data_IF_918224120124
#
_entry.id   IF_918224120124
#
_cell.length_a   1.000
_cell.length_b   1.000
_cell.length_c   1.000
_cell.angle_alpha   90.00
_cell.angle_beta   90.00
_cell.angle_gamma   90.00
#
_symmetry.space_group_name_H-M   'P 1'
#
loop_
_entity.id
_entity.type
_entity.pdbx_description
1 polymer ?
#
# COMPACT_ATOMS: atom_id res chain seq x y z
N UNK A 1 -0.18 -28.33 5.99
CA UNK A 1 -0.03 -26.41 6.42
C UNK A 1 -1.42 -26.23 7.53
N UNK A 2 -2.31 -26.36 7.09
CA UNK A 2 -3.39 -25.91 7.01
C UNK A 2 -4.01 -26.20 8.89
N UNK A 3 -3.44 -27.75 9.10
CA UNK A 3 -3.63 -28.50 10.44
C UNK A 3 -2.93 -26.96 11.44
N UNK A 4 -1.71 -27.10 10.81
CA UNK A 4 -0.30 -26.33 11.40
C UNK A 4 -1.43 -24.85 12.09
N UNK A 5 -1.89 -23.96 11.03
CA UNK A 5 -2.60 -23.08 11.22
C UNK A 5 -3.85 -22.51 12.11
N UNK A 6 -4.51 -23.58 11.99
CA UNK A 6 -5.78 -23.81 13.08
C UNK A 6 -5.29 -24.22 14.22
N UNK A 7 -4.10 -24.73 13.96
CA UNK A 7 -3.40 -25.53 16.11
C UNK A 7 -2.77 -24.47 16.92
N UNK A 8 -2.41 -23.52 16.15
CA UNK A 8 -1.23 -22.15 15.94
C UNK A 8 -2.26 -20.79 16.38
N UNK A 9 -3.25 -20.37 15.03
CA UNK A 9 -4.32 -19.31 15.42
C UNK A 9 -5.49 -19.15 16.24
N UNK A 10 -6.00 -20.70 16.10
CA UNK A 10 -7.05 -20.75 17.15
C UNK A 10 -6.47 -21.05 18.63
N UNK A 11 -5.57 -21.51 18.45
CA UNK A 11 -5.45 -21.57 20.37
C UNK A 11 -5.01 -20.35 20.59
N UNK A 12 -4.39 -19.48 20.16
CA UNK A 12 -3.73 -18.15 20.67
C UNK A 12 -4.79 -17.35 20.83
N UNK A 13 -5.64 -17.49 20.02
CA UNK A 13 -7.61 -16.62 19.84
C UNK A 13 -8.45 -17.16 21.24
N UNK A 14 -8.73 -18.10 21.28
CA UNK A 14 -9.57 -18.81 22.32
C UNK A 14 -8.95 -17.78 23.63
N UNK A 15 -8.46 -17.49 24.21
CA UNK A 15 -7.48 -16.95 25.35
C UNK A 15 -8.08 -15.23 25.57
N UNK A 16 -8.63 -15.08 23.83
CA UNK A 16 -8.61 -13.29 23.95
C UNK A 16 -10.40 -13.20 23.77
N UNK A 17 -10.70 -12.44 24.07
CA UNK A 17 -12.24 -12.07 24.54
C UNK A 17 -12.88 -11.96 23.17
N UNK A 18 -13.77 -12.50 23.14
CA UNK A 18 -14.51 -13.10 22.59
C UNK A 18 -15.93 -12.32 21.14
N UNK A 19 -15.26 -10.60 21.36
CA UNK A 19 -15.63 -9.88 20.11
C UNK A 19 -15.41 -9.28 19.27
N UNK A 20 -13.80 -9.20 19.39
CA UNK A 20 -13.28 -8.37 18.28
C UNK A 20 -12.37 -9.14 16.96
N UNK A 21 -12.35 -7.95 15.97
CA UNK A 21 -11.03 -8.77 14.97
C UNK A 21 -9.13 -8.85 15.51
N UNK A 22 -8.57 -10.15 15.22
CA UNK A 22 -7.48 -10.26 16.09
C UNK A 22 -6.45 -10.38 14.75
N UNK A 23 -5.81 -9.35 15.04
CA UNK A 23 -4.48 -9.34 13.93
C UNK A 23 -3.42 -9.86 14.97
N UNK A 24 -2.87 -11.04 14.17
CA UNK A 24 -1.95 -11.56 15.21
C UNK A 24 0.07 -11.67 14.03
N UNK A 25 0.56 -11.92 14.59
CA UNK A 25 2.00 -12.23 14.06
C UNK A 25 2.81 -13.39 14.43
N UNK A 26 3.08 -14.19 13.94
CA UNK A 26 4.11 -15.20 13.94
C UNK A 26 5.22 -14.56 13.58
N UNK A 27 6.62 -14.15 14.69
CA UNK A 27 7.76 -14.30 14.36
C UNK A 27 8.69 -15.46 14.08
N UNK A 28 7.94 -16.65 14.61
CA UNK A 28 8.99 -17.92 13.97
C UNK A 28 8.35 -18.58 12.91
N UNK A 29 7.23 -18.06 12.27
CA UNK A 29 7.06 -18.60 10.48
C UNK A 29 7.28 -17.76 10.01
N UNK A 30 7.05 -16.52 10.30
CA UNK A 30 7.42 -14.97 9.44
C UNK A 30 5.58 -14.79 8.88
N UNK A 31 4.45 -15.21 9.85
CA UNK A 31 3.27 -14.99 9.19
C UNK A 31 2.51 -13.98 10.00
N UNK A 32 1.36 -13.50 8.99
CA UNK A 32 0.53 -12.51 9.43
C UNK A 32 -0.82 -13.26 9.50
N UNK A 33 -1.69 -13.44 10.49
CA UNK A 33 -3.09 -13.84 10.61
C UNK A 33 -3.88 -12.89 10.60
N UNK A 34 -5.13 -12.32 9.96
CA UNK A 34 -5.96 -11.56 10.45
C UNK A 34 -7.21 -12.52 10.92
N UNK A 35 -8.07 -12.11 12.04
CA UNK A 35 -9.06 -13.11 11.87
C UNK A 35 -10.86 -12.20 10.93
N UNK A 36 -11.61 -12.47 10.58
CA UNK A 36 -12.93 -11.79 10.28
C UNK A 36 -13.65 -12.20 10.70
N UNK A 37 -14.54 -11.83 11.51
CA UNK A 37 -16.13 -12.49 11.24
C UNK A 37 -16.93 -11.89 10.62
N UNK A 38 -17.72 -12.56 9.84
CA UNK A 38 -18.32 -12.27 9.18
C UNK A 38 -19.88 -12.95 8.94
N UNK A 39 -20.91 -12.40 8.90
CA UNK A 39 -21.96 -13.22 9.49
C UNK A 39 -23.00 -13.10 7.57
N UNK A 40 -22.76 -14.39 7.67
CA UNK A 40 -22.94 -15.32 6.32
C UNK A 40 -24.24 -16.27 6.13
N UNK A 41 -25.31 -15.55 5.22
CA UNK A 41 -26.50 -16.40 5.24
C UNK A 41 -25.94 -17.79 5.15
N UNK A 42 -27.53 -18.93 5.40
CA UNK A 42 -27.04 -19.72 5.35
C UNK A 42 -27.18 -20.79 3.83
N UNK A 43 -27.97 -19.98 3.09
CA UNK A 43 -27.65 -20.53 1.54
C UNK A 43 -27.33 -18.80 1.15
N UNK A 44 -27.15 -18.58 -0.17
CA UNK A 44 -26.53 -17.26 -0.95
C UNK A 44 -26.88 -17.62 -2.28
N UNK A 45 -28.21 -17.07 -3.16
CA UNK A 45 -27.97 -17.50 -4.31
C UNK A 45 -26.80 -16.94 -5.31
N UNK A 46 -26.92 -17.73 -6.48
CA UNK A 46 -25.06 -17.30 -7.43
C UNK A 46 -25.14 -16.22 -7.61
N UNK A 47 -26.42 -15.34 -8.02
CA UNK A 47 -26.51 -13.80 -8.18
C UNK A 47 -26.14 -13.07 -7.54
N UNK A 48 -26.24 -12.82 -6.07
CA UNK A 48 -25.32 -12.49 -5.04
C UNK A 48 -24.45 -12.26 -4.01
N UNK A 49 -23.55 -14.37 -4.73
CA UNK A 49 -22.28 -14.30 -3.87
C UNK A 49 -20.90 -12.69 -4.15
N UNK A 50 -20.82 -12.52 -5.60
CA UNK A 50 -20.28 -11.08 -5.72
C UNK A 50 -20.27 -9.88 -4.44
N UNK A 51 -21.87 -9.84 -4.04
CA UNK A 51 -21.86 -8.79 -3.11
C UNK A 51 -21.10 -9.30 -1.51
N UNK A 52 -21.13 -10.96 -1.46
CA UNK A 52 -20.72 -11.22 0.08
C UNK A 52 -19.42 -11.00 0.11
N UNK A 53 -18.55 -11.64 -1.47
CA UNK A 53 -16.76 -12.07 -1.90
C UNK A 53 -16.54 -10.29 -1.28
N UNK A 54 -17.09 -8.96 -1.57
CA UNK A 54 -16.66 -7.90 -1.13
C UNK A 54 -16.73 -7.29 0.00
N UNK A 55 -17.30 -8.32 0.87
CA UNK A 55 -17.62 -7.88 2.37
C UNK A 55 -15.85 -8.75 2.94
N UNK A 56 -15.69 -9.76 2.40
CA UNK A 56 -14.16 -10.58 2.48
C UNK A 56 -13.19 -9.63 2.74
N UNK A 57 -12.24 -10.00 3.26
CA UNK A 57 -10.50 -9.10 3.43
C UNK A 57 -9.86 -9.83 2.22
N UNK A 58 -8.82 -8.69 1.93
CA UNK A 58 -7.98 -9.27 1.04
C UNK A 58 -8.36 -9.76 -0.39
N UNK A 59 -9.99 -9.17 -0.77
CA UNK A 59 -10.62 -9.37 -1.96
C UNK A 59 -9.54 -8.91 -3.26
N UNK A 60 -8.99 -7.79 -3.09
CA UNK A 60 -8.13 -7.23 -4.43
C UNK A 60 -6.78 -7.94 -4.53
N UNK A 61 -6.33 -8.91 -3.73
CA UNK A 61 -5.37 -9.83 -3.40
C UNK A 61 -5.65 -11.33 -4.05
N UNK A 62 -7.21 -11.63 -4.62
CA UNK A 62 -7.84 -13.18 -4.96
C UNK A 62 -7.19 -13.30 -6.18
N UNK A 63 -6.73 -14.50 -6.69
CA UNK A 63 -6.69 -15.18 -7.40
C UNK A 63 -7.86 -16.07 -8.15
N UNK A 64 -8.03 -16.39 -9.44
CA UNK A 64 -9.19 -17.49 -9.65
C UNK A 64 -9.70 -18.69 -9.29
N UNK A 65 -8.24 -19.23 -8.33
CA UNK A 65 -8.69 -20.14 -7.62
C UNK A 65 -9.33 -19.99 -6.34
N UNK A 66 -8.87 -18.86 -6.15
CA UNK A 66 -9.43 -18.14 -4.18
C UNK A 66 -10.94 -18.05 -4.24
N UNK A 67 -11.39 -17.18 -5.97
CA UNK A 67 -12.59 -17.08 -5.63
C UNK A 67 -13.31 -18.59 -6.35
N UNK A 68 -12.99 -19.19 -7.31
CA UNK A 68 -13.72 -20.36 -7.62
C UNK A 68 -13.73 -20.92 -6.35
N UNK A 69 -13.03 -21.11 -5.06
CA UNK A 69 -13.18 -21.44 -3.83
C UNK A 69 -13.98 -20.77 -2.76
N UNK A 70 -14.20 -19.80 -2.71
CA UNK A 70 -15.37 -18.82 -1.96
C UNK A 70 -16.72 -18.82 -2.23
N UNK A 71 -16.64 -19.02 -3.89
CA UNK A 71 -17.92 -19.14 -4.60
C UNK A 71 -18.70 -20.32 -4.45
N UNK A 72 -17.41 -21.52 -3.82
CA UNK A 72 -18.22 -23.26 -3.96
C UNK A 72 -18.72 -23.06 -2.76
N UNK A 73 -17.74 -22.10 -1.49
CA UNK A 73 -18.17 -21.88 -0.11
C UNK A 73 -19.03 -21.06 0.05
N UNK A 74 -19.59 -20.40 -0.16
CA UNK A 74 -20.92 -19.27 -0.01
C UNK A 74 -22.21 -19.99 -0.65
N UNK A 75 -21.87 -20.58 -1.77
CA UNK A 75 -23.51 -21.49 -2.67
C UNK A 75 -23.29 -22.87 -1.56
N UNK A 76 -22.26 -23.79 -0.96
CA UNK A 76 -22.91 -24.56 -0.52
C UNK A 76 -23.63 -24.55 0.45
N UNK A 77 -24.49 -25.88 0.87
CA UNK A 77 -25.64 -25.35 2.00
C UNK A 77 -24.68 -25.43 2.97
N UNK A 78 -25.80 -25.07 4.44
CA UNK A 78 -24.91 -25.22 5.91
C UNK A 78 -24.04 -26.99 6.17
N UNK A 79 -24.84 -28.03 5.96
CA UNK A 79 -24.47 -29.65 5.99
C UNK A 79 -23.26 -29.66 5.13
N UNK A 80 -23.51 -29.65 4.12
CA UNK A 80 -21.79 -29.35 3.06
C UNK A 80 -20.78 -28.59 3.78
N UNK A 81 -21.05 -27.37 3.93
CA UNK A 81 -19.63 -26.64 4.91
C UNK A 81 -19.52 -27.32 5.69
N UNK A 82 -20.05 -27.95 6.84
CA UNK A 82 -20.11 -28.87 8.04
C UNK A 82 -19.01 -29.93 7.54
N UNK A 83 -19.66 -30.58 7.00
CA UNK A 83 -19.34 -31.98 6.13
C UNK A 83 -17.65 -31.92 5.18
N UNK A 84 -17.51 -30.80 4.50
CA UNK A 84 -16.38 -30.50 3.83
C UNK A 84 -15.10 -29.60 4.95
N UNK A 85 -14.89 -29.76 6.20
CA UNK A 85 -14.12 -29.69 7.10
C UNK A 85 -12.41 -30.60 6.98
N UNK A 86 -11.40 -29.50 6.69
CA UNK A 86 -11.39 -27.93 6.93
C UNK A 86 -11.13 -27.78 5.50
N UNK A 87 -11.99 -26.43 5.06
CA UNK A 87 -12.31 -25.17 4.29
C UNK A 87 -10.58 -24.78 3.85
N UNK A 88 -10.09 -24.88 3.13
CA UNK A 88 -8.92 -23.92 3.03
C UNK A 88 -8.84 -24.08 1.66
N UNK A 89 -7.78 -22.76 1.15
CA UNK A 89 -7.25 -22.81 -0.04
C UNK A 89 -5.81 -21.73 -0.04
N UNK A 90 -5.13 -22.07 -0.67
CA UNK A 90 -3.74 -21.25 -0.41
C UNK A 90 -2.86 -20.85 -1.99
N UNK A 91 -3.02 -19.61 -2.25
CA UNK A 91 -2.86 -19.13 -3.77
C UNK A 91 -1.43 -18.16 -3.68
N UNK A 92 -0.10 -18.53 -3.67
CA UNK A 92 1.25 -18.03 -3.88
C UNK A 92 0.85 -17.51 -1.94
N UNK A 93 1.62 -16.22 -1.89
CA UNK A 93 1.66 -15.81 -0.83
C UNK A 93 0.80 -15.17 0.62
N UNK A 94 -0.74 -15.99 0.76
CA UNK A 94 -1.79 -15.83 0.76
C UNK A 94 -2.48 -17.21 1.02
N UNK A 95 -2.79 -17.15 2.31
CA UNK A 95 -3.92 -18.66 2.58
C UNK A 95 -5.06 -17.94 3.02
N UNK A 96 -6.07 -18.63 2.59
CA UNK A 96 -7.62 -18.45 3.09
C UNK A 96 -7.89 -19.86 3.79
N UNK A 97 -8.27 -19.37 5.01
CA UNK A 97 -9.03 -20.68 6.02
C UNK A 97 -10.35 -19.81 6.89
N UNK A 98 -11.03 -20.48 6.17
CA UNK A 98 -12.43 -20.50 6.94
C UNK A 98 -13.02 -21.47 7.38
N UNK A 99 -13.21 -21.36 8.51
CA UNK A 99 -13.55 -22.08 10.39
C UNK A 99 -15.05 -21.70 10.63
N UNK A 100 -15.82 -22.50 10.51
CA UNK A 100 -17.01 -22.80 10.60
C UNK A 100 -17.31 -23.53 11.79
N UNK A 101 -18.45 -22.86 12.35
CA UNK A 101 -19.63 -23.04 13.55
C UNK A 101 -20.87 -23.32 13.25
N UNK A 102 -21.45 -24.28 13.17
CA UNK A 102 -22.89 -25.21 13.40
C UNK A 102 -23.79 -24.14 13.94
N UNK A 103 -23.11 -23.09 15.03
CA UNK A 103 -24.32 -22.74 16.21
C UNK A 103 -24.67 -21.85 16.18
N UNK A 104 -23.90 -20.77 15.19
CA UNK A 104 -24.70 -19.07 14.47
C UNK A 104 -23.99 -19.43 13.25
N UNK A 105 -24.73 -18.17 12.48
CA UNK A 105 -24.73 -17.65 11.23
C UNK A 105 -23.16 -16.92 11.27
N UNK A 106 -22.32 -16.64 11.72
CA UNK A 106 -20.98 -15.91 12.44
C UNK A 106 -20.19 -16.65 12.04
N UNK A 107 -19.36 -16.09 10.81
CA UNK A 107 -18.32 -17.09 10.33
C UNK A 107 -16.65 -16.45 10.62
N UNK A 108 -16.09 -17.36 10.82
CA UNK A 108 -14.37 -17.13 11.12
C UNK A 108 -13.51 -17.56 10.18
N UNK A 109 -13.33 -16.35 9.17
CA UNK A 109 -12.56 -16.02 8.06
C UNK A 109 -10.88 -15.89 8.63
N UNK A 110 -10.54 -16.40 8.17
CA UNK A 110 -8.83 -16.36 8.41
C UNK A 110 -7.97 -15.69 7.17
N UNK A 111 -7.62 -14.89 7.19
CA UNK A 111 -6.65 -14.32 5.89
C UNK A 111 -5.09 -14.45 6.66
N UNK A 112 -4.24 -15.56 6.32
CA UNK A 112 -3.04 -15.94 6.57
C UNK A 112 -2.12 -15.32 5.47
N UNK A 113 -1.44 -14.74 5.67
CA UNK A 113 -0.21 -13.93 4.75
C UNK A 113 1.29 -14.89 5.52
N UNK A 114 1.75 -15.37 4.63
CA UNK A 114 3.24 -16.43 4.74
C UNK A 114 4.44 -15.33 3.66
N UNK A 115 5.22 -15.11 4.54
CA UNK A 115 6.23 -14.09 3.88
C UNK A 115 7.56 -15.34 3.76
N UNK A 116 7.42 -15.55 2.44
CA UNK A 116 8.49 -17.20 2.04
C UNK A 116 10.12 -15.89 1.59
N UNK A 117 10.26 -15.19 2.77
CA UNK A 117 11.70 -14.92 2.97
C UNK A 117 12.66 -15.43 2.81
N UNK A 118 13.75 -16.23 2.18
CA UNK A 118 14.81 -16.69 2.34
C UNK A 118 15.49 -16.20 2.98
N UNK A 119 16.49 -16.85 3.99
CA UNK A 119 17.47 -15.66 4.31
C UNK A 119 18.58 -14.84 3.71
N UNK A 120 18.56 -15.47 2.72
CA UNK A 120 19.66 -14.57 1.74
C UNK A 120 19.20 -13.17 1.38
N UNK A 121 17.61 -13.49 0.80
CA UNK A 121 16.73 -12.00 0.26
C UNK A 121 16.54 -11.38 1.83
N UNK A 122 16.65 -11.51 3.00
CA UNK A 122 16.28 -11.08 4.05
C UNK A 122 17.95 -10.27 4.13
N UNK A 123 19.10 -10.87 4.26
CA UNK A 123 20.32 -10.03 3.80
C UNK A 123 20.50 -8.89 3.04
N UNK A 124 19.79 -9.56 1.58
CA UNK A 124 20.17 -8.65 0.73
C UNK A 124 18.85 -7.52 0.99
N UNK A 125 17.69 -7.44 1.19
CA UNK A 125 17.25 -6.70 1.77
C UNK A 125 17.93 -5.39 2.95
N UNK A 126 18.01 -5.97 4.01
CA UNK A 126 19.03 -5.31 5.04
C UNK A 126 20.44 -4.12 4.50
N UNK A 127 21.22 -5.01 3.20
CA UNK A 127 22.10 -4.58 2.69
C UNK A 127 21.77 -3.82 1.94
N UNK A 128 20.77 -3.83 1.21
CA UNK A 128 20.43 -2.68 0.22
C UNK A 128 19.94 -1.25 0.89
N UNK A 129 18.55 -1.62 2.06
CA UNK A 129 18.62 -0.94 2.81
C UNK A 129 19.75 0.10 3.84
N UNK A 130 20.27 -0.68 4.18
CA UNK A 130 21.95 0.37 4.74
C UNK A 130 22.45 1.33 3.57
N UNK A 131 23.10 0.79 2.41
CA UNK A 131 23.00 1.31 1.18
C UNK A 131 22.76 2.46 0.97
N UNK A 132 21.18 2.46 0.60
CA UNK A 132 20.09 3.67 0.53
C UNK A 132 20.17 4.16 2.04
N UNK A 133 20.36 4.26 3.09
CA UNK A 133 20.59 4.67 4.06
C UNK A 133 22.11 5.82 4.13
N UNK A 134 22.94 5.20 3.94
CA UNK A 134 23.99 6.13 3.98
C UNK A 134 23.98 7.08 2.53
N UNK A 135 23.88 6.61 1.42
CA UNK A 135 23.69 6.74 0.22
C UNK A 135 22.47 8.46 0.28
N UNK A 136 21.05 8.57 1.38
CA UNK A 136 20.57 9.92 1.62
C UNK A 136 21.60 10.41 2.28
N UNK A 137 22.01 9.93 3.72
CA UNK A 137 22.92 10.98 4.71
C UNK A 137 24.09 11.65 3.51
N UNK A 138 24.92 10.63 2.77
CA UNK A 138 25.45 11.04 1.96
C UNK A 138 25.07 13.08 1.12
N UNK A 139 23.82 12.07 0.57
CA UNK A 139 23.20 13.06 -0.11
C UNK A 139 23.14 14.66 1.04
N UNK A 140 21.89 14.14 1.51
CA UNK A 140 21.74 15.61 2.81
C UNK A 140 23.38 16.39 3.07
N UNK A 141 24.50 15.63 3.09
CA UNK A 141 25.59 16.11 3.72
C UNK A 141 26.54 17.15 2.49
N UNK A 142 26.21 16.58 1.25
CA UNK A 142 26.79 17.41 0.59
C UNK A 142 25.59 18.23 -0.32
N UNK A 143 24.01 18.24 -0.07
CA UNK A 143 23.52 18.93 -0.80
C UNK A 143 22.76 19.86 0.15
N UNK A 144 23.07 19.69 1.15
CA UNK A 144 22.16 20.63 2.25
C UNK A 144 23.18 20.86 3.25
N UNK A 145 23.28 19.99 4.40
CA UNK A 145 24.53 20.42 4.92
C UNK A 145 25.20 21.37 5.23
N UNK A 146 26.35 20.98 3.91
CA UNK A 146 27.95 21.57 3.81
C UNK A 146 27.39 23.20 3.13
N UNK A 147 25.89 23.53 2.39
CA UNK A 147 25.55 24.72 2.02
C UNK A 147 25.20 25.67 3.34
N UNK A 148 24.83 24.93 4.46
CA UNK A 148 23.96 25.59 5.84
C UNK A 148 25.66 26.02 6.37
N UNK A 149 26.75 25.20 6.34
CA UNK A 149 27.77 25.57 7.06
C UNK A 149 28.74 26.80 6.28
N UNK A 150 28.43 26.60 4.58
CA UNK A 150 29.31 27.76 4.14
C UNK A 150 28.51 28.99 4.50
N UNK A 151 27.37 28.87 4.17
CA UNK A 151 26.26 30.02 4.48
C UNK A 151 26.60 30.81 6.03
N UNK A 152 26.50 29.84 7.00
CA UNK A 152 26.87 30.03 8.23
C UNK A 152 28.30 30.84 8.62
N UNK A 153 29.21 30.48 8.09
CA UNK A 153 30.92 30.77 8.06
C UNK A 153 30.72 31.81 7.02
N UNK A 154 30.07 32.75 5.94
CA UNK A 154 30.19 33.62 5.66
C UNK A 154 29.73 34.49 6.40
N UNK A 155 28.24 34.41 6.97
CA UNK A 155 27.95 35.05 7.83
C UNK A 155 28.50 36.03 9.19
N UNK A 156 29.44 34.88 9.93
CA UNK A 156 30.34 34.80 10.82
C UNK A 156 31.22 35.62 10.50
N UNK A 157 32.09 35.58 9.09
CA UNK A 157 33.47 35.72 8.76
C UNK A 157 33.01 37.28 8.08
N UNK A 158 32.08 38.03 7.61
CA UNK A 158 31.68 39.18 6.44
C UNK A 158 30.70 39.64 7.19
N UNK A 159 29.45 39.25 8.12
CA UNK A 159 28.37 39.76 8.30
C UNK A 159 27.34 40.27 7.26
N UNK A 160 26.35 41.32 7.70
CA UNK A 160 25.35 41.75 6.55
C UNK A 160 25.40 43.65 6.69
N UNK A 161 26.19 43.82 7.08
CA UNK A 161 26.69 45.28 6.65
C UNK A 161 27.06 46.13 8.14
N UNK A 162 27.38 47.11 8.95
CA UNK A 162 27.61 47.31 9.80
C UNK A 162 26.47 48.04 10.52
N UNK A 163 24.65 48.72 10.11
CA UNK A 163 23.70 48.28 10.69
C UNK A 163 23.12 47.40 10.84
N UNK A 164 23.18 46.10 10.65
CA UNK A 164 22.44 44.86 11.24
C UNK A 164 22.99 44.62 11.94
N UNK A 165 22.43 44.72 13.76
CA UNK A 165 22.95 44.08 14.40
C UNK A 165 22.68 42.88 14.90
N UNK A 166 21.77 42.34 14.56
CA UNK A 166 20.91 40.95 14.77
C UNK A 166 20.37 40.45 13.51
N UNK A 167 20.31 38.97 13.47
CA UNK A 167 19.76 38.44 12.44
C UNK A 167 19.38 37.08 12.90
N UNK A 168 18.14 36.43 12.18
CA UNK A 168 17.91 35.28 12.24
C UNK A 168 18.12 34.05 11.17
N UNK A 169 18.82 33.65 10.70
CA UNK A 169 19.10 32.25 9.95
C UNK A 169 18.13 30.95 10.12
N UNK A 170 17.33 30.84 9.12
CA UNK A 170 15.85 29.80 9.29
C UNK A 170 16.22 28.74 8.35
N UNK A 171 16.90 27.54 8.85
CA UNK A 171 16.69 26.27 8.16
C UNK A 171 15.60 25.81 7.45
N UNK A 172 15.16 25.52 6.27
CA UNK A 172 13.81 24.48 6.14
C UNK A 172 13.73 23.27 5.95
N UNK A 173 13.04 22.68 5.84
CA UNK A 173 13.20 20.97 5.60
C UNK A 173 14.30 20.27 4.54
N UNK A 174 14.62 19.49 4.90
CA UNK A 174 16.20 19.08 4.05
C UNK A 174 15.40 17.98 3.05
N UNK A 175 13.83 17.76 3.86
CA UNK A 175 13.47 16.44 3.28
C UNK A 175 13.05 16.64 1.42
N UNK A 176 13.13 17.71 1.06
CA UNK A 176 12.62 18.41 -0.23
C UNK A 176 14.11 17.67 -1.26
N UNK A 177 15.19 17.71 -0.66
CA UNK A 177 17.02 17.32 -1.26
C UNK A 177 16.80 16.06 -1.61
N UNK A 178 16.08 15.05 -0.81
CA UNK A 178 16.12 13.84 -0.61
C UNK A 178 15.03 13.26 -1.21
N UNK A 179 13.58 13.83 -1.56
CA UNK A 179 12.61 13.47 -2.42
C UNK A 179 12.48 13.74 -4.00
N UNK A 180 13.52 15.09 -3.92
CA UNK A 180 14.15 15.16 -5.72
C UNK A 180 15.21 14.14 -6.10
N UNK A 181 15.52 13.76 -5.03
CA UNK A 181 16.94 12.68 -5.70
C UNK A 181 16.82 11.28 -6.81
N UNK A 182 17.17 10.98 -7.56
CA UNK A 182 16.30 10.17 -8.96
C UNK A 182 16.89 8.79 -8.09
N UNK A 183 18.07 8.87 -7.38
CA UNK A 183 18.30 7.45 -6.93
C UNK A 183 17.73 7.04 -5.98
N UNK A 184 17.35 8.01 -4.87
CA UNK A 184 16.99 7.69 -3.56
C UNK A 184 15.11 7.32 -4.13
N UNK A 185 14.80 7.83 -5.09
CA UNK A 185 13.37 7.71 -5.37
C UNK A 185 13.16 6.33 -6.12
N UNK A 186 13.97 5.53 -6.85
CA UNK A 186 13.73 4.32 -7.70
C UNK A 186 14.41 3.50 -6.22
N UNK A 187 15.18 3.74 -5.92
CA UNK A 187 15.56 2.56 -4.90
C UNK A 187 14.42 2.28 -3.95
N UNK A 188 13.79 3.26 -3.50
CA UNK A 188 12.74 3.27 -2.38
C UNK A 188 11.83 2.26 -3.02
N UNK A 189 11.35 2.71 -4.43
CA UNK A 189 10.07 2.08 -5.26
C UNK A 189 10.61 0.60 -5.39
N UNK A 190 11.84 0.29 -5.60
CA UNK A 190 12.45 -1.34 -5.79
C UNK A 190 12.51 -1.82 -4.01
N UNK A 191 12.71 -0.99 -3.00
CA UNK A 191 12.73 -1.56 -1.77
C UNK A 191 11.44 -2.03 -1.22
N UNK A 192 10.18 -1.18 -2.04
CA UNK A 192 8.63 -1.34 -1.57
C UNK A 192 8.39 -2.47 -2.41
N UNK A 193 9.02 -3.05 -3.79
CA UNK A 193 8.60 -3.88 -4.82
C UNK A 193 9.10 -5.29 -4.41
N UNK A 194 10.33 -5.10 -3.61
CA UNK A 194 10.93 -6.37 -2.94
C UNK A 194 9.84 -6.56 -1.58
N UNK A 195 9.15 -5.85 -1.20
CA UNK A 195 8.37 -6.09 0.23
C UNK A 195 6.92 -5.74 0.14
N UNK A 196 6.75 -6.41 -1.02
CA UNK A 196 4.71 -6.92 -1.32
C UNK A 196 4.04 -7.86 -0.54
N UNK A 197 5.00 -8.89 0.21
CA UNK A 197 4.40 -9.56 1.25
C UNK A 197 3.49 -8.93 2.38
N UNK A 198 4.45 -7.36 2.90
CA UNK A 198 3.81 -6.56 3.75
C UNK A 198 3.25 -5.29 3.12
N UNK A 199 2.87 -5.42 1.83
CA UNK A 199 2.30 -4.44 1.54
C UNK A 199 1.14 -5.10 1.15
N UNK A 200 1.02 -6.26 1.07
CA UNK A 200 -0.71 -7.17 0.65
C UNK A 200 -0.77 -7.20 2.47
N UNK A 201 -0.34 -7.03 3.10
CA UNK A 201 -0.66 -7.21 4.91
C UNK A 201 -1.21 -6.23 5.18
N UNK A 202 -0.71 -5.16 5.03
CA UNK A 202 -1.25 -3.54 5.09
C UNK A 202 -2.76 -3.52 4.46
N UNK A 203 -2.80 -3.81 3.57
CA UNK A 203 -3.51 -4.06 2.04
C UNK A 203 -4.86 -4.74 3.21
N UNK A 204 -5.01 -5.90 3.39
CA UNK A 204 -5.99 -6.66 4.12
C UNK A 204 -5.75 -5.85 5.40
N UNK A 205 -5.00 -5.46 6.05
CA UNK A 205 -5.72 -4.16 7.37
C UNK A 205 -6.08 -3.14 7.22
N UNK A 206 -5.91 -2.64 6.06
CA UNK A 206 -7.02 -1.64 5.44
C UNK A 206 -8.68 -1.68 5.28
N UNK A 207 -8.60 -2.87 4.79
CA UNK A 207 -9.93 -3.64 4.48
C UNK A 207 -11.27 -3.63 5.58
N UNK A 208 -10.23 -3.49 6.83
CA UNK A 208 -11.03 -3.82 8.24
C UNK A 208 -10.98 -2.33 9.11
N UNK A 209 -12.36 -1.90 9.11
CA UNK A 209 -13.18 -0.80 9.60
C UNK A 209 -13.46 -0.70 11.00
N UNK A 210 -13.47 -2.46 11.88
CA UNK A 210 -13.96 -2.73 13.07
C UNK A 210 -12.81 -2.05 14.17
N UNK A 211 -11.63 -2.70 13.64
CA UNK A 211 -10.58 -2.23 14.28
C UNK A 211 -9.68 -1.21 13.89
N UNK A 212 -9.87 0.26 14.42
CA UNK A 212 -9.27 1.13 13.76
C UNK A 212 -7.77 1.64 14.03
N UNK A 213 -7.25 0.38 15.33
CA UNK A 213 -6.07 0.92 15.23
C UNK A 213 -4.90 -0.16 14.21
N UNK A 214 -5.58 -1.29 13.63
CA UNK A 214 -5.18 -2.48 12.70
C UNK A 214 -5.49 -1.45 11.29
N UNK A 215 -6.54 -0.47 11.35
CA UNK A 215 -6.73 0.34 9.90
C UNK A 215 -5.83 1.22 10.33
N UNK A 216 -5.26 2.32 10.93
CA UNK A 216 -4.84 3.11 11.10
C UNK A 216 -2.63 2.98 11.15
N UNK A 217 -2.58 1.91 11.40
CA UNK A 217 -1.22 0.81 11.14
C UNK A 217 -1.08 0.37 9.12
N UNK A 218 -2.31 0.03 8.86
CA UNK A 218 -2.44 0.06 7.63
C UNK A 218 -2.37 1.02 6.99
N UNK A 219 -2.67 1.77 6.82
CA UNK A 219 -2.67 2.99 6.58
C UNK A 219 -1.48 3.94 6.89
N UNK A 220 -0.69 3.99 7.89
CA UNK A 220 1.04 4.37 8.07
C UNK A 220 1.75 3.44 7.40
N UNK A 221 1.59 2.46 7.28
CA UNK A 221 2.42 1.40 6.49
C UNK A 221 2.38 1.75 4.96
N UNK A 222 1.02 2.21 4.25
CA UNK A 222 0.88 2.28 2.71
C UNK A 222 1.51 4.14 2.54
N UNK A 223 1.43 4.59 3.42
CA UNK A 223 2.06 5.93 3.16
C UNK A 223 3.36 5.96 2.38
N UNK A 224 4.11 4.61 2.45
CA UNK A 224 5.44 4.37 1.68
C UNK A 224 4.87 4.59 0.08
N UNK A 225 3.82 4.22 0.47
CA UNK A 225 3.48 4.30 -1.67
C UNK A 225 3.70 5.99 -2.04
N UNK A 226 3.90 7.07 -1.52
CA UNK A 226 4.40 8.07 -1.84
C UNK A 226 5.73 8.33 -2.81
N UNK A 227 6.17 7.59 -2.73
CA UNK A 227 7.57 7.47 -3.27
C UNK A 227 6.92 6.92 -4.98
N UNK A 228 5.52 6.47 -5.10
CA UNK A 228 5.69 6.25 -6.53
C UNK A 228 4.98 7.51 -6.92
N UNK A 229 3.76 8.20 -6.11
CA UNK A 229 4.19 9.69 -6.88
C UNK A 229 5.27 10.52 -6.93
N UNK A 230 6.50 10.30 -6.24
CA UNK A 230 7.62 10.97 -6.47
C UNK A 230 8.02 10.94 -7.70
N UNK A 231 7.98 9.18 -8.35
CA UNK A 231 9.08 8.92 -8.67
C UNK A 231 8.14 9.30 -10.46
N UNK A 232 6.67 9.33 -10.34
CA UNK A 232 6.09 9.39 -11.82
C UNK A 232 6.17 10.83 -11.81
N UNK A 233 6.02 11.63 -11.16
CA UNK A 233 6.05 13.42 -11.04
C UNK A 233 7.70 13.35 -11.64
N UNK A 234 8.72 12.98 -11.20
CA UNK A 234 9.77 12.84 -11.85
C UNK A 234 10.05 12.78 -12.80
N UNK A 235 9.29 11.51 -13.56
CA UNK A 235 8.96 10.89 -14.91
C UNK A 235 8.70 11.88 -15.83
N UNK A 236 7.35 12.61 -15.48
CA UNK A 236 6.92 13.46 -16.29
C UNK A 236 7.18 15.04 -16.00
N UNK A 237 8.18 15.37 -15.01
CA UNK A 237 8.98 16.71 -15.31
C UNK A 237 9.94 16.15 -16.19
N UNK A 238 10.52 15.04 -16.44
CA UNK A 238 11.59 15.24 -17.62
C UNK A 238 10.64 14.93 -18.84
N UNK A 239 9.45 14.27 -19.08
CA UNK A 239 9.04 14.35 -20.12
C UNK A 239 8.84 15.44 -20.76
N UNK A 240 8.36 16.45 -19.49
CA UNK A 240 7.84 18.00 -19.76
C UNK A 240 8.72 18.61 -20.72
N UNK A 241 10.07 18.38 -19.91
CA UNK A 241 11.40 19.44 -20.36
C UNK A 241 11.71 19.09 -21.73
N UNK A 242 11.79 17.49 -22.23
CA UNK A 242 11.44 16.94 -23.43
C UNK A 242 10.63 17.35 -24.25
N UNK A 243 9.43 17.49 -24.22
CA UNK A 243 8.06 18.40 -24.83
C UNK A 243 8.14 19.44 -24.78
N UNK A 244 8.98 20.05 -24.16
CA UNK A 244 8.76 21.84 -23.83
C UNK A 244 7.24 22.10 -23.39
N UNK A 245 6.68 21.41 -22.22
CA UNK A 245 6.01 22.08 -22.03
C UNK A 245 5.43 22.48 -20.65
N UNK A 246 6.57 23.47 -20.22
CA UNK A 246 6.59 23.55 -18.74
C UNK A 246 5.12 24.96 -18.59
N UNK A 247 5.19 25.64 -19.71
CA UNK A 247 4.02 26.47 -19.27
C UNK A 247 2.57 25.84 -19.13
N UNK A 248 2.11 24.49 -19.26
CA UNK A 248 1.65 23.26 -19.28
C UNK A 248 1.17 22.77 -17.71
N UNK A 249 2.50 23.33 -17.11
CA UNK A 249 2.26 22.15 -15.57
C UNK A 249 3.07 23.35 -14.43
N UNK A 250 1.99 23.23 -13.54
CA UNK A 250 2.38 24.65 -12.37
C UNK A 250 3.35 22.83 -11.11
N UNK A 251 4.64 23.71 -10.37
CA UNK A 251 4.88 23.07 -9.82
C UNK A 251 4.23 22.65 -8.26
N UNK A 252 4.58 21.52 -8.22
CA UNK A 252 3.51 20.75 -7.07
C UNK A 252 4.69 20.99 -5.65
N UNK A 253 3.96 21.33 -4.35
CA UNK A 253 4.56 21.36 -3.19
C UNK A 253 5.14 19.86 -2.57
N UNK A 254 5.89 19.74 -2.05
CA UNK A 254 6.26 18.73 -1.44
C UNK A 254 5.26 17.69 -0.46
N UNK A 255 5.06 18.83 0.05
CA UNK A 255 3.96 18.74 1.49
C UNK A 255 2.64 18.04 1.09
N UNK A 256 2.56 19.22 0.07
CA UNK A 256 0.69 18.71 -0.98
C UNK A 256 0.84 16.96 -1.36
N UNK A 257 2.33 16.80 -2.12
CA UNK A 257 2.15 15.65 -2.80
C UNK A 257 2.75 14.33 -1.69
N UNK A 258 2.94 14.89 -0.66
CA UNK A 258 2.61 13.57 0.39
C UNK A 258 1.25 13.57 1.37
N UNK A 259 0.62 14.64 1.22
CA UNK A 259 -0.91 14.90 1.69
C UNK A 259 -1.64 14.33 0.50
N UNK A 260 -1.34 13.54 -0.48
CA UNK A 260 -2.30 13.45 -1.44
C UNK A 260 -2.12 11.99 -1.29
N UNK A 261 -0.96 11.47 -1.56
CA UNK A 261 -0.26 10.20 -1.45
C UNK A 261 -0.49 9.32 -0.18
N UNK A 262 -0.87 10.41 1.03
CA UNK A 262 -1.28 9.88 2.24
C UNK A 262 -2.64 9.46 2.57
N UNK A 263 -3.88 10.17 1.49
CA UNK A 263 -4.99 9.87 1.23
C UNK A 263 -5.34 8.57 -0.01
N UNK A 264 -4.45 8.83 -0.92
CA UNK A 264 -4.49 7.86 -1.94
C UNK A 264 -3.82 6.68 -1.49
N UNK A 265 -3.14 6.28 -0.43
CA UNK A 265 -2.22 5.03 0.41
C UNK A 265 -3.66 4.36 0.18
N UNK A 266 -3.92 4.30 1.97
CA UNK A 266 -4.51 3.93 3.09
C UNK A 266 -6.29 4.29 2.55
N UNK A 267 -6.99 5.13 2.72
CA UNK A 267 -8.40 5.44 2.71
C UNK A 267 -8.61 4.94 1.34
N UNK A 268 -7.66 5.38 0.20
CA UNK A 268 -8.52 4.88 -1.18
C UNK A 268 -8.44 3.43 -1.53
N UNK A 269 -7.16 2.83 -0.61
CA UNK A 269 -6.87 1.30 -0.96
C UNK A 269 -8.40 0.85 -0.31
N UNK A 270 -8.39 1.39 1.05
CA UNK A 270 -9.79 0.72 1.84
C UNK A 270 -11.27 1.07 1.03
N UNK A 271 -11.30 1.99 0.68
CA UNK A 271 -12.80 2.29 -0.82
C UNK A 271 -12.49 1.24 -2.18
N UNK A 272 -11.46 1.28 -2.48
CA UNK A 272 -11.36 0.22 -3.69
C UNK A 272 -11.64 -0.98 -3.40
N UNK A 273 -11.04 -1.87 -1.80
CA UNK A 273 -11.66 -3.08 -1.63
C UNK A 273 -12.87 -3.11 -0.95
N UNK A 274 -13.96 -2.28 -0.84
CA UNK A 274 -14.91 -2.11 -0.53
C UNK A 274 -16.07 -1.85 -1.60
N UNK A 275 -15.47 -1.58 -2.58
CA UNK A 275 -16.54 -0.93 -4.17
C UNK A 275 -16.12 -2.66 -5.22
N UNK A 276 -16.79 -1.87 -6.22
CA UNK A 276 -16.97 -3.33 -7.19
C UNK A 276 -15.25 -2.77 -8.39
N UNK A 277 -14.98 -1.65 -7.72
CA UNK A 277 -13.68 -1.52 -8.14
C UNK A 277 -12.48 -2.81 -7.71
N UNK A 278 -12.60 -3.05 -6.68
CA UNK A 278 -11.97 -4.33 -6.51
C UNK A 278 -11.47 -5.71 -7.41
N UNK A 279 -12.98 -5.39 -8.23
CA UNK A 279 -12.76 -6.32 -9.04
C UNK A 279 -11.87 -6.30 -10.41
N UNK A 280 -11.91 -4.67 -10.93
CA UNK A 280 -10.87 -4.43 -11.94
C UNK A 280 -9.51 -4.73 -11.34
N UNK A 281 -9.15 -4.90 -10.15
CA UNK A 281 -7.86 -4.71 -9.41
C UNK A 281 -7.26 -6.22 -9.76
N UNK A 282 -8.44 -7.10 -9.19
CA UNK A 282 -8.48 -8.61 -9.29
C UNK A 282 -8.50 -8.82 -10.55
N UNK A 283 -8.82 -8.26 -11.50
CA UNK A 283 -8.61 -8.66 -13.15
C UNK A 283 -7.31 -8.90 -13.35
N UNK A 284 -6.58 -7.85 -13.11
CA UNK A 284 -5.13 -7.65 -13.21
C UNK A 284 -3.84 -8.28 -12.93
N UNK A 285 -4.48 -9.27 -11.29
CA UNK A 285 -3.72 -10.78 -10.86
C UNK A 285 -3.65 -11.58 -12.12
N UNK A 286 -4.57 -11.86 -12.98
CA UNK A 286 -4.99 -12.81 -13.77
C UNK A 286 -4.64 -12.90 -15.11
N UNK A 287 -4.10 -11.46 -16.07
CA UNK A 287 -3.97 -11.20 -17.48
C UNK A 287 -3.08 -12.07 -17.41
N UNK A 288 -2.04 -12.15 -16.62
CA UNK A 288 -0.99 -12.72 -17.33
C UNK A 288 -0.27 -14.37 -17.29
N UNK A 289 -1.49 -14.62 -16.50
CA UNK A 289 -1.40 -15.54 -16.08
C UNK A 289 -1.67 -16.68 -17.25
N UNK A 290 -1.20 -17.91 -17.65
CA UNK A 290 -1.64 -19.24 -18.49
C UNK A 290 -2.83 -19.81 -17.95
N UNK A 291 -3.63 -20.22 -18.76
CA UNK A 291 -4.75 -20.81 -18.21
C UNK A 291 -4.86 -21.96 -16.74
N UNK A 292 -3.36 -22.68 -17.31
CA UNK A 292 -3.12 -23.69 -16.48
C UNK A 292 -2.40 -23.29 -14.72
N UNK A 293 -2.23 -22.09 -14.85
CA UNK A 293 -1.87 -21.71 -14.06
C UNK A 293 -2.91 -20.71 -12.67
N UNK A 294 -3.75 -20.46 -13.70
CA UNK A 294 -4.80 -19.16 -12.77
C UNK A 294 -5.57 -19.80 -11.65
N UNK A 295 -5.83 -20.78 -11.82
CA UNK A 295 -6.25 -21.66 -10.37
C UNK A 295 -5.22 -21.67 -8.85
N UNK A 296 -4.02 -21.71 -9.29
CA UNK A 296 -2.94 -22.21 -7.88
C UNK A 296 -1.89 -20.65 -7.99
N UNK A 297 -2.19 -19.54 -8.60
CA UNK A 297 -1.02 -18.38 -9.28
C UNK A 297 -1.66 -17.51 -8.94
N UNK A 298 -1.12 -16.12 -8.37
CA UNK A 298 -1.57 -14.82 -8.89
C UNK A 298 -0.08 -14.10 -9.48
N UNK A 299 -0.57 -12.83 -10.18
CA UNK A 299 0.80 -12.38 -11.18
C UNK A 299 0.40 -10.82 -10.50
N UNK A 300 1.36 -10.18 -9.69
CA UNK A 300 1.48 -8.70 -9.43
C UNK A 300 2.17 -7.24 -9.90
N UNK A 301 2.59 -7.85 -10.86
CA UNK A 301 3.31 -6.85 -11.72
C UNK A 301 2.28 -5.91 -12.17
N UNK A 302 1.22 -6.15 -12.77
CA UNK A 302 0.08 -5.42 -13.35
C UNK A 302 -0.64 -4.65 -12.39
N UNK A 303 -0.63 -5.32 -11.29
CA UNK A 303 -1.47 -4.68 -10.44
C UNK A 303 -0.67 -3.70 -9.66
N UNK A 304 0.62 -3.57 -9.46
CA UNK A 304 1.37 -2.55 -8.85
C UNK A 304 2.08 -1.51 -9.91
N UNK A 305 2.30 -2.03 -11.22
CA UNK A 305 2.18 -0.46 -12.04
C UNK A 305 0.65 0.17 -12.41
N UNK A 306 -0.60 -0.27 -11.76
CA UNK A 306 -1.56 0.47 -11.88
C UNK A 306 -1.72 1.22 -10.95
N UNK A 307 -1.51 0.40 -9.63
CA UNK A 307 -1.38 1.25 -8.64
C UNK A 307 -0.18 2.36 -8.26
N UNK A 308 0.82 2.16 -9.21
CA UNK A 308 2.16 3.32 -9.37
C UNK A 308 1.39 4.36 -10.19
N UNK A 309 0.67 4.26 -11.25
CA UNK A 309 -0.23 4.86 -11.71
C UNK A 309 -0.66 6.09 -11.22
N UNK A 310 -1.51 5.37 -10.46
CA UNK A 310 -2.75 5.77 -9.80
C UNK A 310 -2.27 6.83 -8.97
N UNK A 311 -1.58 6.24 -7.74
CA UNK A 311 -0.60 7.32 -6.76
C UNK A 311 0.03 8.53 -7.76
N UNK A 312 0.36 8.30 -8.96
CA UNK A 312 1.06 9.36 -9.82
C UNK A 312 -0.16 10.56 -10.22
N UNK A 313 -1.04 9.92 -10.54
CA UNK A 313 -2.44 10.46 -11.18
C UNK A 313 -3.03 11.97 -10.28
N UNK A 314 -2.87 11.53 -9.15
CA UNK A 314 -3.70 12.87 -8.40
C UNK A 314 -2.87 14.37 -8.64
N UNK A 315 -1.02 14.18 -8.30
CA UNK A 315 -0.51 15.00 -8.08
C UNK A 315 -0.09 15.93 -9.62
N UNK A 316 -0.43 15.13 -10.65
CA UNK A 316 -0.67 15.45 -11.92
C UNK A 316 -1.82 16.52 -12.63
N UNK A 317 -3.08 15.45 -11.72
CA UNK A 317 -4.21 16.11 -12.49
C UNK A 317 -4.10 17.76 -11.47
N UNK A 318 -3.21 17.63 -10.58
CA UNK A 318 -3.73 18.98 -10.10
C UNK A 318 -2.69 20.01 -10.60
N UNK A 319 -1.00 19.91 -10.93
CA UNK A 319 -0.51 20.76 -11.53
C UNK A 319 -1.22 20.93 -12.81
N UNK A 320 -1.95 20.33 -13.35
CA UNK A 320 -2.48 20.80 -14.65
C UNK A 320 -3.74 22.02 -14.57
N UNK A 321 -4.58 21.24 -13.52
CA UNK A 321 -5.62 22.54 -12.66
C UNK A 321 -5.39 23.39 -12.40
N UNK A 322 -4.03 23.21 -11.91
CA UNK A 322 -3.70 24.97 -11.07
C UNK A 322 -3.36 26.00 -12.36
N UNK A 323 -2.85 25.00 -13.39
CA UNK A 323 -2.82 26.04 -14.55
C UNK A 323 -3.80 26.67 -15.63
N UNK A 324 -4.79 25.74 -15.31
CA UNK A 324 -5.96 25.87 -16.28
C UNK A 324 -7.06 27.10 -15.29
N UNK A 325 -6.72 27.06 -14.10
CA UNK A 325 -7.09 27.84 -12.90
C UNK A 325 -6.58 29.11 -13.37
N UNK A 326 -5.03 29.63 -13.07
CA UNK A 326 -4.32 30.49 -13.38
C UNK A 326 -4.58 31.31 -14.36
N UNK A 327 -4.83 30.52 -15.74
CA UNK A 327 -5.22 31.19 -16.56
C UNK A 327 -6.65 31.69 -16.52
N UNK A 328 -7.62 31.01 -16.07
CA UNK A 328 -8.83 31.70 -15.95
C UNK A 328 -8.81 32.86 -15.23
N UNK A 329 -8.29 32.99 -14.15
CA UNK A 329 -8.14 34.13 -13.47
C UNK A 329 -7.50 36.07 -14.20
N UNK A 330 -6.59 34.67 -14.94
CA UNK A 330 -6.16 35.47 -15.86
C UNK A 330 -6.53 36.65 -16.68
N UNK A 331 -7.60 35.71 -17.59
CA UNK A 331 -8.87 36.03 -18.39
C UNK A 331 -9.60 36.81 -17.89
N UNK A 332 -10.13 36.71 -16.92
CA UNK A 332 -11.31 37.53 -16.26
C UNK A 332 -10.35 39.24 -15.60
N UNK A 333 -9.19 39.40 -15.23
CA UNK A 333 -8.72 40.57 -15.31
C UNK A 333 -8.57 41.48 -16.10
N UNK A 334 -8.21 40.79 -17.26
CA UNK A 334 -8.04 41.73 -18.68
C UNK A 334 -9.69 41.93 -19.38
N UNK A 335 -10.23 41.19 -18.66
CA UNK A 335 -12.22 41.68 -19.51
C UNK A 335 -12.76 42.80 -18.50
#
# INVERSE_FOLDING_TARGET
MSAFFESVFHNKTSSESSDDVITLFDASSNTFAMRYIVDIPYSIPLDQVQDYLLLLPGITSFGTGMELYLTTFLTSNTSSRAATKPWHICEHEIEQVDSFDESSPRYNVWAVIYSLETPQLCWFKFIFRWLVAIYVLHVLWTRYYTHCRVLLSNLRCVGLGPEIVHYRVIFGDPAYVILTDPIVSVAIFVDIWYSMPYTIAAGVRVSQFSDLWSYALGCMYLFRTVWFAYLGMRGLSSFIKWRRWESSFAPVDPTFLALISYISGGPMTSFITKTPAAWAFRRTLTVLLTESEKEEAVEGILDVLIYTVMMSTGPIIYSRVAVLWRNYRHGQKLS
#
